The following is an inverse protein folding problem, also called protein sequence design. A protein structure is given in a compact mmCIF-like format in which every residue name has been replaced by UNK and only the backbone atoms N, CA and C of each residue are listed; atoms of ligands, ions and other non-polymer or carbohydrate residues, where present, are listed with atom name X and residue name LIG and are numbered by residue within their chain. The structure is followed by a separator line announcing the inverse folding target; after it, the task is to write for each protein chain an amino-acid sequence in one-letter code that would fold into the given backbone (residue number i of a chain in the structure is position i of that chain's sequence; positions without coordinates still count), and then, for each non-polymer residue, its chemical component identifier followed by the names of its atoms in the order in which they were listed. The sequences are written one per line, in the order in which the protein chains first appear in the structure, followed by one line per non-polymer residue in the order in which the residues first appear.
data_IF_915640414487
#
_entry.id   IF_915640414487
#
_cell.length_a   1.000
_cell.length_b   1.000
_cell.length_c   1.000
_cell.angle_alpha   90.00
_cell.angle_beta   90.00
_cell.angle_gamma   90.00
#
_symmetry.space_group_name_H-M   'P 1'
#
loop_
_entity.id
_entity.type
_entity.pdbx_description
1 polymer ?
#
# COMPACT_ATOMS: atom_id res chain seq x y z
N UNK A 1 23.44 -2.25 15.53
CA UNK A 1 23.75 -2.36 14.09
C UNK A 1 22.51 -2.21 13.20
N UNK A 2 22.05 -1.02 12.24
CA UNK A 2 21.36 -0.95 11.41
C UNK A 2 21.56 -1.70 10.25
N UNK A 3 20.35 -2.16 10.02
CA UNK A 3 19.91 -2.77 8.36
C UNK A 3 20.74 -1.79 7.16
N UNK A 4 21.23 -2.29 5.97
CA UNK A 4 21.98 -1.85 5.17
C UNK A 4 20.73 -1.19 3.78
N UNK A 5 21.17 -0.43 3.33
CA UNK A 5 19.93 0.18 2.31
C UNK A 5 19.66 -0.53 1.75
N UNK A 6 20.40 -1.49 1.13
CA UNK A 6 19.57 -3.07 0.10
C UNK A 6 18.86 -3.97 1.45
N UNK A 7 18.92 -4.01 1.92
CA UNK A 7 18.42 -4.84 3.06
C UNK A 7 16.86 -4.09 3.30
N UNK A 8 16.93 -2.51 3.42
CA UNK A 8 15.44 -2.05 3.39
C UNK A 8 14.69 -2.17 2.47
N UNK A 9 15.68 -1.98 1.31
CA UNK A 9 15.09 -1.51 -0.59
C UNK A 9 14.03 -3.00 -0.47
N UNK A 10 14.64 -4.33 -0.37
CA UNK A 10 14.57 -5.56 -0.65
C UNK A 10 13.06 -5.45 0.35
N UNK A 11 13.27 -5.22 1.30
CA UNK A 11 11.83 -5.21 2.16
C UNK A 11 10.44 -4.72 1.84
N UNK A 12 11.28 -3.12 1.36
CA UNK A 12 10.24 -2.69 1.38
C UNK A 12 9.26 -2.79 -0.27
N UNK A 13 10.04 -3.73 -1.14
CA UNK A 13 9.66 -4.52 -2.37
C UNK A 13 8.89 -5.15 -2.22
N UNK A 14 9.56 -6.53 -1.14
CA UNK A 14 8.84 -7.74 -0.55
C UNK A 14 7.70 -6.81 -0.07
N UNK A 15 7.27 -6.25 0.68
CA UNK A 15 5.84 -5.50 1.48
C UNK A 15 5.10 -5.51 0.18
N UNK A 16 5.17 -4.35 -0.50
CA UNK A 16 4.60 -3.96 -1.68
C UNK A 16 3.62 -4.18 -2.25
N UNK A 17 4.77 -5.47 -2.94
CA UNK A 17 4.12 -6.90 -3.91
C UNK A 17 3.49 -7.40 -3.25
N UNK A 18 3.80 -7.92 -1.91
CA UNK A 18 2.45 -8.60 -1.06
C UNK A 18 0.84 -8.10 -0.80
N UNK A 19 1.26 -6.87 -0.37
CA UNK A 19 -0.24 -5.92 -0.07
C UNK A 19 -0.76 -5.91 -1.45
N UNK A 20 0.01 -5.75 -2.52
CA UNK A 20 -0.60 -5.58 -3.95
C UNK A 20 -1.48 -7.12 -4.76
N UNK A 21 -0.81 -7.77 -4.46
CA UNK A 21 -1.42 -9.42 -4.71
C UNK A 21 -2.36 -9.74 -3.25
N UNK A 22 -2.25 -9.32 -2.43
CA UNK A 22 -3.24 -9.51 -1.36
C UNK A 22 -4.61 -8.79 -1.80
N UNK A 23 -4.60 -7.18 -2.11
CA UNK A 23 -5.69 -6.64 -2.45
C UNK A 23 -6.41 -7.25 -4.28
N UNK A 24 -5.24 -7.65 -4.67
CA UNK A 24 -5.81 -8.20 -5.76
C UNK A 24 -6.74 -9.71 -5.81
N UNK A 25 -6.61 -10.49 -4.73
CA UNK A 25 -7.01 -11.62 -4.62
C UNK A 25 -8.22 -11.60 -3.76
N UNK A 26 -8.50 -10.06 -3.14
CA UNK A 26 -9.55 -10.29 -2.55
C UNK A 26 -10.64 -9.88 -3.26
N UNK A 27 -12.11 -10.28 -3.46
CA UNK A 27 -13.24 -9.57 -3.90
C UNK A 27 -13.81 -8.18 -3.03
N UNK A 28 -14.24 -7.08 -4.05
CA UNK A 28 -14.53 -5.90 -3.43
C UNK A 28 -15.73 -6.34 -2.45
N UNK A 29 -15.53 -5.57 -1.15
CA UNK A 29 -16.48 -6.17 -0.02
C UNK A 29 -16.09 -7.46 0.88
N UNK A 30 -15.01 -7.79 0.00
CA UNK A 30 -14.70 -8.82 0.93
C UNK A 30 -13.87 -8.22 2.94
N UNK A 31 -14.73 -9.07 4.07
CA UNK A 31 -14.64 -8.89 4.76
C UNK A 31 -12.93 -8.51 5.34
N UNK A 32 -12.31 -7.44 5.46
CA UNK A 32 -10.81 -7.14 5.81
C UNK A 32 -9.99 -6.09 4.68
N UNK A 33 -10.75 -6.30 3.31
CA UNK A 33 -10.04 -5.22 2.69
C UNK A 33 -9.84 -3.70 3.09
N UNK A 34 -10.58 -3.58 3.75
CA UNK A 34 -11.17 -2.08 3.89
C UNK A 34 -9.60 -1.81 4.92
N UNK A 35 -9.05 -2.98 5.83
CA UNK A 35 -8.46 -2.70 6.68
C UNK A 35 -7.12 -2.76 6.51
N UNK A 36 -7.06 -4.18 4.99
CA UNK A 36 -5.53 -3.72 4.26
C UNK A 36 -5.70 -2.83 3.43
N UNK A 37 -6.55 -2.28 2.87
CA UNK A 37 -5.68 -0.81 2.68
C UNK A 37 -5.67 0.33 3.07
N UNK A 38 -6.29 -0.23 4.51
CA UNK A 38 -5.66 1.02 5.07
C UNK A 38 -4.14 1.17 5.54
N UNK A 39 -3.82 -0.04 5.64
CA UNK A 39 -2.23 -0.78 6.12
C UNK A 39 -1.25 -0.44 4.59
N UNK A 40 -2.11 -0.55 3.78
CA UNK A 40 -1.20 -0.04 2.30
C UNK A 40 -1.67 1.43 2.13
N UNK A 41 -2.09 2.34 2.63
CA UNK A 41 -2.25 3.48 2.94
C UNK A 41 -0.83 4.15 3.68
N UNK A 42 -0.84 3.62 5.05
CA UNK A 42 0.16 4.03 5.95
C UNK A 42 1.25 3.35 5.33
N UNK A 43 1.63 2.35 4.64
CA UNK A 43 2.76 1.91 4.56
C UNK A 43 3.44 2.71 2.67
N UNK A 44 2.88 2.90 1.79
CA UNK A 44 2.89 4.40 1.08
C UNK A 44 3.10 5.44 1.69
N UNK A 45 2.55 5.94 2.92
CA UNK A 45 2.95 7.79 3.63
C UNK A 45 4.29 7.07 4.34
N UNK A 46 4.52 6.41 5.03
CA UNK A 46 5.27 6.09 5.48
C UNK A 46 7.32 6.40 5.37
N UNK A 47 6.61 5.45 4.10
CA UNK A 47 7.86 5.72 2.80
C UNK A 47 7.88 7.08 2.06
N UNK A 48 7.23 7.94 2.19
CA UNK A 48 7.47 9.53 2.00
C UNK A 48 6.41 9.53 0.58
N UNK A 49 5.53 8.71 -0.36
CA UNK A 49 5.17 8.63 -1.44
C UNK A 49 3.72 9.13 -1.13
N UNK A 50 4.29 10.93 -0.77
CA UNK A 50 3.12 11.58 -0.63
C UNK A 50 3.03 12.23 -2.02
N UNK A 51 4.64 12.56 -2.77
CA UNK A 51 4.31 13.72 -3.93
C UNK A 51 5.38 12.54 -4.28
N UNK A 52 4.24 12.71 -5.84
CA UNK A 52 4.96 11.91 -7.47
C UNK A 52 5.17 10.37 -6.84
N UNK A 53 4.55 9.11 -7.01
CA UNK A 53 5.21 7.99 -7.02
C UNK A 53 6.47 7.74 -7.76
N UNK A 54 7.59 7.06 -7.57
CA UNK A 54 8.77 7.26 -8.53
C UNK A 54 8.01 6.04 -9.47
N UNK A 55 8.10 6.23 -11.03
CA UNK A 55 7.30 5.61 -11.80
C UNK A 55 8.28 3.90 -12.07
N UNK A 56 7.60 3.24 -11.63
CA UNK A 56 8.61 1.81 -12.06
C UNK A 56 9.05 0.80 -10.58
N UNK A 57 8.46 1.82 -9.44
CA UNK A 57 9.19 0.85 -8.24
C UNK A 57 7.56 0.22 -7.86
N UNK A 58 7.83 -0.98 -6.87
CA UNK A 58 7.00 -1.52 -6.41
C UNK A 58 5.98 -0.75 -5.39
N UNK A 59 6.50 -0.11 -4.82
CA UNK A 59 5.67 0.72 -3.81
C UNK A 59 4.87 1.77 -4.16
N UNK A 60 5.41 2.37 -5.66
CA UNK A 60 4.80 3.16 -6.85
C UNK A 60 3.22 2.32 -7.50
N UNK A 61 4.12 0.72 -7.98
CA UNK A 61 2.57 0.09 -8.10
C UNK A 61 1.44 0.12 -7.08
N UNK A 62 2.16 0.07 -5.90
CA UNK A 62 0.67 -0.42 -4.83
C UNK A 62 0.03 1.05 -4.52
N UNK A 63 0.54 2.44 -4.91
CA UNK A 63 0.13 3.75 -4.94
C UNK A 63 -0.98 3.65 -5.54
N UNK A 64 -0.62 3.20 -7.36
CA UNK A 64 -1.41 3.34 -8.28
C UNK A 64 -2.73 2.91 -8.04
N UNK A 65 -2.60 0.99 -7.65
CA UNK A 65 -3.17 0.50 -7.46
C UNK A 65 -4.45 0.64 -6.37
N UNK A 66 -3.80 1.45 -4.86
CA UNK A 66 -4.93 2.50 -4.50
C UNK A 66 -6.04 3.33 -4.62
N UNK A 67 -5.31 3.90 -5.92
CA UNK A 67 -6.10 5.35 -7.14
C UNK A 67 -7.54 4.68 -7.33
N UNK A 68 -7.41 2.50 -7.36
CA UNK A 68 -8.76 1.72 -8.01
C UNK A 68 -9.64 1.81 -6.73
N UNK A 69 -8.81 2.54 -5.58
CA UNK A 69 -10.22 2.07 -4.26
C UNK A 69 -9.86 3.62 -3.59
N UNK A 70 -10.69 4.71 -3.89
CA UNK A 70 -11.00 6.20 -2.91
C UNK A 70 -10.80 5.69 -2.05
N UNK A 71 -10.95 6.30 -1.19
CA UNK A 71 -11.18 6.50 0.62
C UNK A 71 -12.35 7.39 0.55
N UNK A 72 -13.28 6.69 1.16
CA UNK A 72 -14.49 7.68 1.26
C UNK A 72 -14.59 7.53 3.10
N UNK A 73 -14.27 8.75 3.45
CA UNK A 73 -14.81 8.81 5.28
C UNK A 73 -15.92 8.16 5.74
N UNK A 74 -16.81 8.86 4.92
CA UNK A 74 -18.08 8.10 5.16
C UNK A 74 -18.92 6.93 5.07
N UNK A 75 -18.19 6.02 3.49
CA UNK A 75 -18.23 4.69 3.29
C UNK A 75 -17.19 3.80 4.43
N UNK A 76 -15.69 4.05 4.41
CA UNK A 76 -15.44 3.33 5.34
C UNK A 76 -15.14 3.63 6.75
N UNK A 77 -15.84 4.00 7.61
CA UNK A 77 -16.28 3.96 8.89
C UNK A 77 -15.13 4.74 9.97
N UNK A 78 -14.83 6.37 9.26
CA UNK A 78 -14.48 7.23 10.44
C UNK A 78 -15.63 7.77 11.48
N UNK A 79 -16.40 7.12 12.14
CA UNK A 79 -16.96 7.60 13.42
C UNK A 79 -15.97 8.47 14.36
#
# INVERSE_FOLDING_TARGET
MAASKESLEALHTAIATKLTESIEQMPAGEKGLAALLNVARQFVKDNGIEALPVPGSATGGLADKLKQYPFDPQADGVH
#
